data_IF_604356157533
#
_entry.id   IF_604356157533
#
_cell.length_a   1.000
_cell.length_b   1.000
_cell.length_c   1.000
_cell.angle_alpha   90.00
_cell.angle_beta   90.00
_cell.angle_gamma   90.00
#
_symmetry.space_group_name_H-M   'P 1'
#
loop_
_entity.id
_entity.type
_entity.pdbx_description
1 polymer ?
#
# COMPACT_ATOMS: atom_id res chain seq x y z
N UNK A 1 22.03 -4.79 1.02
CA UNK A 1 21.84 -3.57 1.62
C UNK A 1 21.24 -3.67 3.06
N UNK A 2 20.01 -4.86 2.68
CA UNK A 2 19.12 -4.78 3.76
C UNK A 2 19.85 -6.16 4.57
N UNK A 3 18.64 -7.03 5.35
CA UNK A 3 18.81 -7.94 6.28
C UNK A 3 17.15 -8.67 5.52
N UNK A 4 17.31 -10.08 5.01
CA UNK A 4 15.93 -10.67 4.90
C UNK A 4 15.14 -11.20 6.20
N UNK A 5 13.98 -10.62 5.49
CA UNK A 5 12.84 -10.49 6.95
C UNK A 5 12.49 -12.03 7.00
N UNK A 6 12.69 -12.80 8.25
CA UNK A 6 12.52 -14.17 8.16
C UNK A 6 11.61 -14.04 9.85
N UNK A 7 11.17 -15.54 9.86
CA UNK A 7 10.24 -15.55 11.37
C UNK A 7 11.38 -16.18 12.04
N UNK A 8 10.67 -16.65 13.45
CA UNK A 8 11.29 -16.95 14.37
C UNK A 8 12.53 -18.58 14.17
N UNK A 9 11.69 -18.68 12.98
CA UNK A 9 12.73 -20.23 12.32
C UNK A 9 13.20 -20.05 11.29
N UNK A 10 13.93 -19.05 11.07
CA UNK A 10 14.66 -18.99 10.00
C UNK A 10 14.08 -18.93 8.70
N UNK A 11 12.77 -18.79 8.58
CA UNK A 11 12.07 -18.74 7.22
C UNK A 11 11.23 -17.20 6.73
N UNK A 12 11.83 -17.09 5.23
CA UNK A 12 11.24 -15.74 4.55
C UNK A 12 9.47 -15.71 5.09
N UNK A 13 9.34 -14.70 5.98
CA UNK A 13 8.01 -13.98 6.26
C UNK A 13 6.99 -13.60 5.04
N UNK A 14 5.65 -14.10 5.37
CA UNK A 14 4.44 -14.05 4.41
C UNK A 14 3.75 -13.06 5.05
N UNK A 15 2.89 -12.39 4.19
CA UNK A 15 1.43 -11.44 4.68
C UNK A 15 0.57 -12.35 3.99
N UNK A 16 -0.74 -12.58 4.26
CA UNK A 16 -2.06 -12.60 3.85
C UNK A 16 -2.88 -12.16 3.69
N UNK A 17 -3.44 -11.20 2.75
CA UNK A 17 -4.78 -11.07 2.83
C UNK A 17 -6.35 -11.61 2.61
N UNK A 18 -7.21 -10.74 3.19
CA UNK A 18 -8.57 -11.38 3.67
C UNK A 18 -9.48 -10.39 3.62
N UNK A 19 -10.68 -10.33 2.73
CA UNK A 19 -11.48 -9.83 2.50
C UNK A 19 -12.64 -9.43 3.65
N UNK A 20 -13.46 -9.02 3.79
CA UNK A 20 -14.44 -8.85 5.07
C UNK A 20 -15.89 -9.15 4.34
N UNK A 21 -15.60 -10.23 3.13
CA UNK A 21 -17.19 -10.68 2.40
C UNK A 21 -17.06 -12.11 3.11
N UNK A 22 -18.32 -12.74 2.69
CA UNK A 22 -18.28 -14.70 3.15
C UNK A 22 -17.72 -15.16 4.19
N UNK A 23 -16.98 -16.35 4.21
CA UNK A 23 -16.61 -16.74 5.52
C UNK A 23 -15.13 -16.40 6.21
N UNK A 24 -15.32 -15.09 6.43
CA UNK A 24 -14.03 -14.67 6.83
C UNK A 24 -13.29 -15.23 8.46
N UNK A 25 -13.93 -16.16 8.82
CA UNK A 25 -13.46 -16.74 10.43
C UNK A 25 -12.16 -18.18 9.17
N UNK A 26 -13.25 -18.94 8.28
CA UNK A 26 -12.70 -19.80 7.60
C UNK A 26 -11.61 -19.46 7.02
N UNK A 27 -11.63 -18.47 5.69
CA UNK A 27 -10.32 -18.18 5.64
C UNK A 27 -9.26 -17.83 6.42
N UNK A 28 -9.84 -17.12 7.24
CA UNK A 28 -8.45 -16.63 8.39
C UNK A 28 -8.13 -17.99 8.69
N UNK A 29 -8.53 -19.21 9.26
CA UNK A 29 -8.07 -20.42 9.92
C UNK A 29 -7.36 -20.78 8.49
N UNK A 30 -8.13 -20.75 7.79
CA UNK A 30 -6.77 -21.63 6.28
C UNK A 30 -5.63 -20.73 6.00
N UNK A 31 -5.25 -19.05 6.39
CA UNK A 31 -4.47 -18.88 6.23
C UNK A 31 -3.09 -18.81 6.82
N UNK A 32 -3.76 -18.49 8.16
CA UNK A 32 -2.85 -18.74 9.53
C UNK A 32 -2.77 -20.74 9.81
N UNK A 33 -3.19 -21.63 9.25
CA UNK A 33 -2.88 -23.09 9.23
C UNK A 33 -1.61 -22.81 8.08
N UNK A 34 -2.08 -22.39 7.04
CA UNK A 34 -0.85 -21.95 5.73
C UNK A 34 0.50 -21.81 6.63
N UNK A 35 0.73 -20.84 7.41
CA UNK A 35 1.66 -20.24 7.97
C UNK A 35 2.05 -19.02 7.94
N UNK A 36 1.04 -17.89 7.45
CA UNK A 36 0.42 -16.56 7.22
C UNK A 36 1.35 -15.63 8.58
N UNK A 37 2.49 -15.12 8.60
CA UNK A 37 2.99 -14.56 9.57
C UNK A 37 1.95 -12.96 10.03
N UNK A 38 1.35 -12.76 9.24
CA UNK A 38 0.67 -11.30 9.46
C UNK A 38 -0.64 -11.25 8.58
N UNK A 39 -2.38 -11.23 8.58
CA UNK A 39 -3.47 -11.05 8.46
C UNK A 39 -3.44 -9.93 7.96
N UNK A 40 -3.62 -9.40 6.53
CA UNK A 40 -4.06 -8.35 6.07
C UNK A 40 -5.63 -8.08 5.84
N UNK A 41 -6.35 -7.32 6.89
CA UNK A 41 -8.36 -7.71 6.55
C UNK A 41 -7.89 -6.34 6.05
N UNK A 42 -8.29 -6.05 4.20
CA UNK A 42 -8.30 -5.49 3.22
C UNK A 42 -9.66 -5.05 2.68
N UNK A 43 -10.34 -4.22 2.64
CA UNK A 43 -11.28 -3.19 2.12
C UNK A 43 -11.19 -1.93 1.48
N UNK A 44 -11.66 -1.55 0.80
CA UNK A 44 -11.46 0.19 -0.03
C UNK A 44 -11.85 0.73 1.05
N UNK A 45 -12.80 0.96 2.27
CA UNK A 45 -13.23 1.74 3.09
C UNK A 45 -13.18 0.74 4.45
N UNK A 46 -12.43 0.57 5.23
CA UNK A 46 -12.14 0.19 6.48
C UNK A 46 -13.05 0.86 7.21
N UNK A 47 -13.56 1.89 7.69
CA UNK A 47 -14.32 2.62 8.48
C UNK A 47 -15.44 2.49 8.77
N UNK A 48 -15.99 1.27 8.33
CA UNK A 48 -17.66 0.42 8.22
C UNK A 48 -17.68 -0.45 9.29
N UNK A 49 -18.64 -0.21 9.22
CA UNK A 49 -19.29 -1.84 10.21
C UNK A 49 -19.06 -3.06 10.39
N UNK A 50 -18.93 -3.39 9.13
CA UNK A 50 -18.35 -4.54 8.69
C UNK A 50 -16.93 -5.05 8.83
N UNK A 51 -16.06 -4.13 8.69
CA UNK A 51 -15.10 -4.46 8.74
C UNK A 51 -14.36 -4.75 10.51
N UNK A 52 -15.29 -3.77 11.39
CA UNK A 52 -15.66 -3.64 12.49
C UNK A 52 -15.79 -5.95 13.23
N UNK A 53 -16.81 -5.89 12.41
CA UNK A 53 -17.29 -7.40 12.83
C UNK A 53 -16.63 -7.95 12.62
N UNK A 54 -15.64 -7.85 10.97
CA UNK A 54 -14.33 -9.18 10.36
C UNK A 54 -13.04 -9.31 11.34
N UNK A 55 -12.62 -7.91 12.10
CA UNK A 55 -11.83 -7.77 12.95
C UNK A 55 -12.09 -8.48 14.21
N UNK A 56 -13.42 -7.89 14.93
CA UNK A 56 -13.93 -9.13 16.08
C UNK A 56 -13.75 -10.57 15.76
N UNK A 57 -14.80 -11.33 14.55
CA UNK A 57 -14.44 -12.22 14.41
C UNK A 57 -13.19 -12.66 14.55
N UNK A 58 -12.07 -12.21 13.68
CA UNK A 58 -10.78 -12.62 13.64
C UNK A 58 -9.77 -12.69 14.84
N UNK A 59 -10.23 -11.50 15.97
CA UNK A 59 -9.64 -11.88 17.01
C UNK A 59 -10.21 -13.21 17.84
N UNK A 60 -11.45 -12.63 17.80
CA UNK A 60 -11.64 -13.95 18.81
C UNK A 60 -11.28 -15.78 18.82
N UNK A 61 -10.70 -15.58 17.13
CA UNK A 61 -9.23 -16.98 16.77
C UNK A 61 -8.20 -16.87 17.58
N UNK A 62 -8.18 -16.00 18.13
CA UNK A 62 -7.04 -15.54 19.05
C UNK A 62 -5.82 -16.25 18.39
N UNK A 63 -5.59 -15.36 17.16
CA UNK A 63 -4.54 -15.16 16.26
C UNK A 63 -3.34 -14.88 17.48
N UNK A 64 -1.99 -15.38 16.58
CA UNK A 64 -0.54 -15.25 17.46
C UNK A 64 -0.19 -14.77 16.94
N UNK A 65 -0.68 -14.05 15.53
CA UNK A 65 0.12 -12.88 14.70
C UNK A 65 -0.19 -11.91 14.63
N UNK A 66 0.39 -10.45 14.07
CA UNK A 66 -0.16 -9.49 14.18
C UNK A 66 -0.76 -9.21 13.04
N UNK A 67 -2.31 -8.34 12.94
CA UNK A 67 -3.20 -8.30 12.19
C UNK A 67 -3.02 -6.78 11.69
N UNK A 68 -3.09 -6.54 10.48
CA UNK A 68 -3.05 -5.14 9.84
C UNK A 68 -5.09 -5.10 9.28
N UNK A 69 -5.64 -3.95 9.34
CA UNK A 69 -6.81 -3.49 8.87
C UNK A 69 -7.07 -2.10 8.18
N UNK A 70 -7.23 -2.47 7.40
CA UNK A 70 -8.00 -0.91 6.32
C UNK A 70 -8.82 -1.00 5.16
N UNK A 71 -8.61 -0.34 4.27
CA UNK A 71 -8.23 1.42 4.31
C UNK A 71 -8.83 2.35 5.14
N UNK A 72 -8.18 3.24 5.68
CA UNK A 72 -9.08 4.41 6.41
C UNK A 72 -8.15 5.73 5.92
N UNK A 73 -8.28 6.70 6.53
CA UNK A 73 -7.74 8.15 6.20
C UNK A 73 -8.19 9.04 7.06
N UNK A 74 -8.82 8.32 8.18
CA UNK A 74 -9.00 9.81 9.27
C UNK A 74 -8.24 9.48 10.63
N UNK A 75 -7.89 10.20 11.59
CA UNK A 75 -7.55 9.92 12.98
C UNK A 75 -9.14 8.82 13.73
N UNK A 76 -10.59 8.93 13.40
CA UNK A 76 -11.46 8.76 14.17
C UNK A 76 -11.44 6.76 13.46
N UNK A 77 -11.23 6.52 12.37
CA UNK A 77 -11.36 5.32 11.66
C UNK A 77 -10.18 4.72 12.02
N UNK A 78 -8.85 5.26 12.45
CA UNK A 78 -7.83 4.59 12.56
C UNK A 78 -7.95 4.22 14.16
N UNK A 79 -8.80 4.85 14.92
CA UNK A 79 -9.03 4.68 16.43
C UNK A 79 -10.20 3.69 16.39
N UNK A 80 -10.79 3.72 15.71
CA UNK A 80 -11.76 2.18 15.79
C UNK A 80 -11.21 1.03 15.40
N UNK A 81 -10.50 1.04 14.04
CA UNK A 81 -9.88 -0.87 13.78
C UNK A 81 -8.69 -0.74 14.97
N UNK A 82 -8.31 0.18 15.72
CA UNK A 82 -7.34 -0.64 16.59
C UNK A 82 -8.47 -1.24 17.83
N UNK A 83 -9.24 -0.81 18.28
CA UNK A 83 -10.57 -0.51 19.26
C UNK A 83 -10.89 -2.48 18.82
N UNK A 84 -11.27 -2.38 17.77
CA UNK A 84 -11.86 -3.26 17.14
C UNK A 84 -10.44 -4.70 17.26
N UNK A 85 -9.44 -4.20 17.22
CA UNK A 85 -8.28 -5.35 17.67
C UNK A 85 -7.35 -5.74 16.45
N UNK A 86 -7.21 -4.22 15.58
CA UNK A 86 -5.84 -3.90 14.17
C UNK A 86 -4.70 -3.77 15.64
N UNK A 87 -3.46 -4.34 15.09
CA UNK A 87 -2.66 -4.27 15.80
C UNK A 87 -1.57 -3.29 14.50
N UNK A 88 -1.89 -2.95 13.61
CA UNK A 88 -1.43 -2.01 11.99
C UNK A 88 -2.37 -1.92 11.69
N UNK A 89 -2.24 -0.28 11.59
CA UNK A 89 -3.92 0.05 10.39
C UNK A 89 -3.18 0.44 8.76
N UNK A 90 -3.64 0.17 8.11
CA UNK A 90 -3.25 0.49 6.96
C UNK A 90 -4.33 1.73 6.02
N UNK A 91 -3.13 2.58 5.82
CA UNK A 91 -3.66 4.44 5.45
C UNK A 91 -3.77 4.45 3.88
N UNK A 92 -4.61 5.06 3.50
CA UNK A 92 -4.78 5.09 2.27
C UNK A 92 -5.94 4.99 1.64
N UNK A 93 -6.90 6.08 0.96
CA UNK A 93 -7.87 5.59 0.22
C UNK A 93 -7.81 6.94 -1.17
N UNK A 94 -8.31 5.87 -2.21
CA UNK A 94 -7.43 6.79 -3.47
C UNK A 94 -6.37 7.33 -3.83
N UNK A 95 -4.89 6.89 -3.47
CA UNK A 95 -3.78 7.21 -4.15
C UNK A 95 -3.22 6.74 -4.28
N UNK A 96 -3.55 5.51 -4.89
CA UNK A 96 -3.14 4.56 -5.98
C UNK A 96 -2.75 4.58 -7.44
N UNK A 97 -2.09 4.22 -7.82
CA UNK A 97 -1.86 4.88 -9.24
C UNK A 97 -2.48 4.38 -10.66
N UNK A 98 -3.53 3.30 -10.08
CA UNK A 98 -4.36 2.10 -10.60
C UNK A 98 -5.92 2.81 -10.28
N UNK A 99 -6.16 3.41 -9.16
CA UNK A 99 -7.56 3.70 -8.43
C UNK A 99 -8.05 5.53 -8.79
N UNK A 100 -9.27 5.00 -9.20
CA UNK A 100 -10.05 5.83 -9.97
C UNK A 100 -11.07 6.73 -8.57
N UNK A 101 -11.35 6.08 -7.30
CA UNK A 101 -11.76 6.15 -6.51
C UNK A 101 -12.36 7.83 -6.05
N UNK A 102 -11.11 8.05 -6.11
CA UNK A 102 -11.41 9.75 -5.85
C UNK A 102 -12.10 10.38 -6.98
N UNK A 103 -11.69 10.28 -7.87
CA UNK A 103 -12.65 10.55 -9.27
C UNK A 103 -13.84 10.22 -9.63
N UNK A 104 -14.26 9.02 -8.91
CA UNK A 104 -15.38 8.61 -9.22
C UNK A 104 -16.60 8.59 -8.14
N UNK A 105 -15.64 8.78 -7.23
CA UNK A 105 -17.09 9.33 -5.76
C UNK A 105 -16.57 10.67 -5.13
N UNK A 106 -15.50 11.25 -5.23
CA UNK A 106 -15.41 12.10 -4.37
C UNK A 106 -14.36 11.53 -3.23
N UNK A 107 -14.04 10.77 -3.01
CA UNK A 107 -13.61 9.76 -1.68
C UNK A 107 -12.16 9.89 -1.81
N UNK A 108 -11.77 10.21 -0.53
CA UNK A 108 -10.39 10.35 -0.30
C UNK A 108 -9.56 11.41 0.12
N UNK A 109 -8.11 11.33 0.45
CA UNK A 109 -7.45 12.45 1.22
C UNK A 109 -6.00 12.26 1.00
N UNK A 110 -5.48 13.64 1.07
CA UNK A 110 -3.92 13.91 0.34
C UNK A 110 -2.98 13.00 1.17
N UNK A 111 -2.30 12.04 0.65
CA UNK A 111 -1.64 10.65 1.10
C UNK A 111 -0.90 11.22 2.40
N UNK A 112 -0.04 12.07 2.28
CA UNK A 112 1.08 12.67 3.86
C UNK A 112 -0.06 13.04 4.75
N UNK A 113 -1.11 13.93 4.52
CA UNK A 113 -1.90 14.35 5.94
C UNK A 113 -2.93 13.42 6.01
N UNK A 114 -3.05 11.97 4.92
CA UNK A 114 -3.74 11.37 5.75
C UNK A 114 -2.69 10.24 6.77
N UNK A 115 -1.50 9.65 6.87
CA UNK A 115 -0.57 9.44 6.74
C UNK A 115 -0.09 9.91 8.26
N UNK A 116 -0.01 10.70 8.22
CA UNK A 116 0.63 12.36 9.12
C UNK A 116 -0.81 11.83 10.69
N UNK A 117 -2.11 12.10 9.75
CA UNK A 117 -3.12 11.90 10.63
C UNK A 117 -3.33 10.76 11.65
N UNK A 118 -3.26 9.97 10.97
CA UNK A 118 -3.61 8.32 11.19
C UNK A 118 -2.41 7.96 12.49
N UNK A 119 -0.65 8.33 11.64
CA UNK A 119 0.06 7.98 12.32
C UNK A 119 0.03 8.37 13.97
N UNK A 120 -0.11 9.79 13.97
CA UNK A 120 -0.29 10.70 15.41
C UNK A 120 -1.41 9.92 16.33
N UNK A 121 -2.57 9.65 16.12
CA UNK A 121 -3.85 8.52 16.51
C UNK A 121 -3.11 7.56 17.17
N UNK A 122 -2.50 6.98 16.04
CA UNK A 122 -2.27 5.13 16.62
C UNK A 122 -1.19 5.10 17.31
N UNK A 123 -0.25 5.92 17.67
CA UNK A 123 0.73 6.43 18.58
C UNK A 123 0.24 6.16 19.88
N UNK A 124 -0.99 6.88 19.94
CA UNK A 124 -1.52 7.04 21.66
C UNK A 124 -1.82 5.96 21.92
N UNK A 125 -2.03 4.90 21.19
CA UNK A 125 -2.64 3.53 21.35
C UNK A 125 -1.19 2.23 21.61
N UNK A 126 0.19 2.83 21.23
CA UNK A 126 1.13 2.25 21.00
C UNK A 126 1.13 1.07 19.65
N UNK A 127 0.33 1.59 18.91
CA UNK A 127 0.26 0.79 17.51
C UNK A 127 1.08 1.70 16.47
N UNK A 128 1.00 1.05 15.35
CA UNK A 128 1.51 2.01 14.31
C UNK A 128 0.46 1.49 12.78
N UNK A 129 1.21 2.56 12.22
CA UNK A 129 0.61 2.65 10.49
C UNK A 129 1.58 2.03 9.14
N UNK A 130 0.96 1.39 8.20
CA UNK A 130 1.19 1.05 6.93
C UNK A 130 0.66 2.22 5.79
N UNK A 131 1.23 2.81 5.20
CA UNK A 131 1.36 4.38 4.32
C UNK A 131 0.87 3.26 3.27
N UNK A 132 -0.09 3.40 2.78
CA UNK A 132 -0.72 2.29 1.12
C UNK A 132 -1.08 3.55 -0.02
N UNK A 133 0.00 3.04 -0.98
CA UNK A 133 -0.56 4.05 -2.34
C UNK A 133 0.13 4.85 -2.67
N UNK A 134 0.40 5.78 -4.20
CA UNK A 134 1.12 7.03 -4.32
C UNK A 134 2.20 7.35 -4.43
N UNK A 135 2.89 5.87 -3.82
CA UNK A 135 4.61 6.04 -3.62
C UNK A 135 5.00 5.86 -5.59
N UNK A 136 5.71 6.76 -5.76
CA UNK A 136 6.38 6.63 -7.21
C UNK A 136 7.91 7.14 -7.13
N UNK A 137 8.39 7.55 -6.44
CA UNK A 137 9.67 7.42 -6.15
C UNK A 137 10.62 7.28 -4.98
N UNK A 138 11.29 6.98 -4.52
CA UNK A 138 12.08 6.96 -3.29
C UNK A 138 12.10 8.15 -2.12
N UNK A 139 12.07 9.32 -2.39
CA UNK A 139 11.22 10.61 -1.63
C UNK A 139 10.07 9.97 -1.10
N UNK A 140 8.96 9.47 -1.53
CA UNK A 140 7.63 9.42 -1.43
C UNK A 140 7.49 8.37 -0.37
N UNK A 141 8.59 7.46 -0.37
CA UNK A 141 9.05 6.74 1.06
C UNK A 141 9.51 7.14 2.00
N UNK A 142 10.31 8.11 2.06
CA UNK A 142 10.86 8.51 2.80
C UNK A 142 9.92 10.02 3.84
N UNK A 143 9.27 10.47 2.66
CA UNK A 143 7.71 11.16 3.19
C UNK A 143 6.83 10.61 3.93
N UNK A 144 6.93 9.24 3.63
CA UNK A 144 5.62 8.65 4.56
C UNK A 144 6.19 7.83 5.95
N UNK A 145 6.86 7.76 6.19
CA UNK A 145 7.95 7.17 7.09
C UNK A 145 8.03 8.74 7.96
N UNK A 146 9.02 9.56 7.82
CA UNK A 146 8.84 11.42 8.09
C UNK A 146 7.53 11.46 8.74
N UNK A 147 6.22 10.90 8.04
CA UNK A 147 4.82 11.45 8.75
C UNK A 147 4.75 10.32 9.83
N UNK A 148 5.35 9.60 10.01
CA UNK A 148 5.31 8.74 10.92
C UNK A 148 4.50 7.14 10.31
N UNK A 149 4.62 6.76 9.35
CA UNK A 149 4.75 5.33 9.09
C UNK A 149 5.61 4.27 9.63
N UNK A 150 5.33 3.21 9.91
CA UNK A 150 6.61 2.32 10.35
C UNK A 150 6.80 1.16 9.04
N UNK A 151 5.98 1.19 8.40
CA UNK A 151 6.57 1.19 6.45
C UNK A 151 5.70 1.37 5.42
N UNK A 152 5.64 0.80 4.28
CA UNK A 152 5.32 1.70 2.87
C UNK A 152 4.59 0.58 2.08
N UNK A 153 3.71 0.80 1.65
CA UNK A 153 3.08 -0.37 0.67
C UNK A 153 3.24 0.52 -0.78
N UNK A 154 3.85 -0.71 -1.57
CA UNK A 154 3.89 -0.45 -3.01
C UNK A 154 3.26 -1.50 -4.00
N UNK A 155 2.46 -0.62 -5.10
CA UNK A 155 1.90 -1.73 -6.14
C UNK A 155 2.75 -1.34 -7.31
N UNK A 156 2.11 -0.40 -8.12
CA UNK A 156 2.82 -0.04 -9.06
C UNK A 156 4.02 -0.28 -9.77
N UNK A 157 4.90 0.55 -8.90
CA UNK A 157 6.40 0.10 -9.18
C UNK A 157 7.02 -1.47 -9.35
N UNK A 158 6.20 -2.18 -8.21
CA UNK A 158 7.04 -3.68 -8.48
C UNK A 158 6.14 -4.30 -9.25
N UNK A 159 4.63 -3.99 -9.76
CA UNK A 159 4.38 -4.13 -11.14
C UNK A 159 5.27 -4.57 -11.99
N UNK A 160 5.91 -3.59 -12.41
CA UNK A 160 7.39 -3.55 -13.70
C UNK A 160 8.14 -4.44 -13.35
N UNK A 161 8.18 -5.18 -12.73
CA UNK A 161 9.39 -6.43 -12.51
C UNK A 161 9.33 -7.98 -13.05
N UNK A 162 10.18 -8.74 -12.89
CA UNK A 162 10.17 -9.83 -13.56
C UNK A 162 9.09 -10.86 -12.42
N UNK A 163 10.03 -10.34 -11.20
CA UNK A 163 8.96 -11.65 -10.20
C UNK A 163 7.32 -11.44 -9.83
N UNK A 164 6.76 -9.92 -10.32
CA UNK A 164 5.55 -9.63 -10.30
C UNK A 164 4.40 -10.71 -11.43
N UNK A 165 3.71 -11.29 -10.86
CA UNK A 165 2.88 -12.38 -11.39
C UNK A 165 2.13 -12.26 -13.12
N UNK A 166 2.27 -10.98 -13.66
CA UNK A 166 1.52 -11.10 -15.10
C UNK A 166 2.75 -11.61 -15.80
N UNK A 167 2.31 -12.22 -17.01
CA UNK A 167 2.54 -12.50 -18.14
C UNK A 167 3.75 -11.60 -18.53
N UNK A 168 4.93 -11.22 -19.59
CA UNK A 168 6.16 -10.92 -19.85
C UNK A 168 4.93 -10.39 -21.12
N UNK A 169 4.76 -9.19 -21.68
CA UNK A 169 4.12 -8.91 -23.03
C UNK A 169 5.80 -8.16 -23.87
N UNK A 170 5.05 -8.00 -25.20
CA UNK A 170 6.41 -6.97 -25.85
C UNK A 170 5.23 -5.98 -26.76
N UNK A 171 5.57 -5.02 -26.46
CA UNK A 171 4.61 -3.91 -27.44
C UNK A 171 5.41 -3.77 -28.71
N UNK A 172 4.94 -2.69 -30.31
CA UNK A 172 5.31 -2.37 -31.32
C UNK A 172 6.72 -2.33 -31.78
N UNK A 173 7.46 -1.56 -30.20
CA UNK A 173 8.34 -1.05 -30.35
C UNK A 173 9.57 -1.87 -29.44
N UNK A 174 9.15 -3.07 -29.51
CA UNK A 174 9.74 -4.00 -29.12
C UNK A 174 9.85 -4.19 -27.20
N UNK A 175 9.64 -3.07 -26.29
CA UNK A 175 9.66 -3.13 -25.66
C UNK A 175 8.83 -4.04 -24.34
N UNK A 176 10.04 -4.52 -23.31
CA UNK A 176 8.82 -5.52 -22.80
C UNK A 176 8.08 -4.66 -21.46
N UNK A 177 6.90 -4.98 -21.31
CA UNK A 177 5.74 -5.07 -20.32
C UNK A 177 5.31 -5.96 -19.46
N UNK A 178 4.50 -5.43 -18.23
CA UNK A 178 3.19 -6.49 -17.80
C UNK A 178 2.50 -5.68 -17.42
N UNK A 179 1.10 -6.44 -17.36
CA UNK A 179 -0.28 -5.64 -17.96
C UNK A 179 -0.61 -5.60 -16.07
N UNK A 180 -1.08 -4.70 -15.55
CA UNK A 180 -1.32 -4.18 -13.99
C UNK A 180 -2.50 -3.70 -13.92
N UNK A 181 -3.42 -4.23 -13.22
CA UNK A 181 -5.00 -3.28 -13.37
C UNK A 181 -5.01 -3.27 -11.59
N UNK A 182 -6.34 -2.29 -11.60
CA UNK A 182 -6.44 -2.06 -9.96
C UNK A 182 -8.08 -3.27 -9.42
N UNK A 183 -8.11 -3.47 -7.86
CA UNK A 183 -8.57 -4.58 -7.67
C UNK A 183 -10.22 -3.96 -7.67
N UNK A 184 -10.47 -3.17 -8.12
CA UNK A 184 -11.91 -2.39 -7.76
C UNK A 184 -12.35 -2.20 -9.48
N UNK A 185 -11.23 -2.94 -10.54
CA UNK A 185 -11.76 -2.44 -11.79
C UNK A 185 -12.93 -3.16 -12.42
N UNK A 186 -13.19 -3.26 -13.09
CA UNK A 186 -13.99 -4.54 -14.71
C UNK A 186 -13.55 -5.70 -14.17
N UNK A 187 -12.10 -6.16 -14.48
CA UNK A 187 -11.20 -7.13 -14.97
C UNK A 187 -11.35 -7.50 -13.50
N UNK A 188 -10.89 -6.95 -12.54
CA UNK A 188 -10.55 -7.26 -11.03
C UNK A 188 -12.23 -8.54 -10.80
N UNK A 189 -13.54 -7.04 -10.80
CA UNK A 189 -14.62 -8.16 -10.34
C UNK A 189 -14.98 -8.92 -11.33
N UNK A 190 -15.03 -8.95 -12.56
CA UNK A 190 -15.47 -9.89 -13.30
C UNK A 190 -15.17 -11.53 -12.80
N UNK A 191 -13.04 -11.52 -12.56
CA UNK A 191 -12.60 -12.41 -11.56
C UNK A 191 -13.16 -13.06 -10.62
N UNK A 192 -13.54 -12.24 -9.47
CA UNK A 192 -13.52 -12.11 -8.28
C UNK A 192 -15.36 -12.92 -8.13
N UNK A 193 -16.22 -12.46 -9.60
CA UNK A 193 -17.36 -12.62 -8.95
C UNK A 193 -18.16 -13.99 -10.07
N UNK A 194 -17.00 -14.59 -10.75
CA UNK A 194 -16.56 -16.05 -11.88
C UNK A 194 -18.34 -16.74 -11.31
N UNK A 195 -17.73 -17.29 -10.13
CA UNK A 195 -18.46 -18.39 -9.24
C UNK A 195 -19.62 -17.77 -9.29
N UNK A 196 -20.45 -16.72 -9.02
CA UNK A 196 -21.45 -15.93 -9.04
C UNK A 196 -23.33 -15.94 -9.80
N UNK A 197 -24.17 -15.52 -9.38
CA UNK A 197 -24.90 -15.23 -10.40
C UNK A 197 -25.16 -14.53 -11.11
N UNK A 198 -25.88 -14.59 -12.85
CA UNK A 198 -25.50 -13.65 -13.28
C UNK A 198 -26.13 -12.06 -12.84
N UNK A 199 -27.52 -12.21 -11.81
CA UNK A 199 -27.51 -10.67 -11.19
C UNK A 199 -26.96 -10.36 -10.48
N UNK A 200 -26.36 -10.93 -9.40
CA UNK A 200 -25.58 -10.63 -8.28
C UNK A 200 -24.27 -10.11 -8.92
N UNK A 201 -23.35 -10.73 -10.43
CA UNK A 201 -22.70 -10.36 -10.77
C UNK A 201 -22.98 -9.09 -11.55
N UNK A 202 -23.47 -8.88 -12.60
CA UNK A 202 -24.89 -7.49 -13.22
C UNK A 202 -24.68 -6.90 -11.76
N UNK A 203 -25.19 -6.71 -11.19
CA UNK A 203 -25.63 -5.47 -9.99
C UNK A 203 -24.09 -5.27 -9.38
N UNK A 204 -22.84 -6.29 -9.25
CA UNK A 204 -21.73 -5.70 -8.68
C UNK A 204 -21.00 -5.06 -9.85
N UNK A 205 -20.93 -5.05 -10.85
CA UNK A 205 -20.37 -4.68 -12.18
C UNK A 205 -20.75 -3.20 -12.36
N UNK A 206 -21.50 -2.65 -11.63
CA UNK A 206 -22.17 -1.46 -12.03
C UNK A 206 -21.36 0.06 -11.81
N UNK A 207 -20.27 -0.61 -11.19
CA UNK A 207 -19.83 0.98 -10.71
C UNK A 207 -18.06 0.35 -10.29
N UNK A 208 -17.12 1.33 -10.76
CA UNK A 208 -15.77 0.54 -10.77
C UNK A 208 -15.02 1.56 -10.56
N UNK A 209 -13.79 1.24 -9.66
CA UNK A 209 -12.76 2.60 -9.10
C UNK A 209 -11.77 2.44 -9.19
N UNK A 210 -11.40 1.63 -10.60
CA UNK A 210 -9.85 1.32 -10.75
C UNK A 210 -10.16 1.07 -12.27
N UNK A 211 -8.80 1.62 -13.29
CA UNK A 211 -8.47 0.91 -14.47
C UNK A 211 -8.39 -0.42 -14.67
N UNK A 212 -8.69 -0.84 -16.00
CA UNK A 212 -9.06 -2.67 -16.05
C UNK A 212 -7.39 -2.98 -16.34
N UNK A 213 -6.84 -2.13 -17.02
CA UNK A 213 -5.43 -1.88 -18.01
C UNK A 213 -4.17 -1.37 -17.99
N UNK A 214 -3.60 -1.12 -17.48
CA UNK A 214 -1.80 -0.33 -17.34
C UNK A 214 -1.02 -1.29 -17.83
N UNK A 215 0.32 -0.42 -18.52
CA UNK A 215 1.20 -1.11 -19.00
C UNK A 215 2.43 -0.97 -18.45
N UNK A 216 3.01 -2.00 -17.08
CA UNK A 216 4.02 -1.48 -16.36
C UNK A 216 5.63 -2.40 -17.62
N UNK A 217 5.90 -0.63 -18.07
CA UNK A 217 7.52 -1.79 -18.63
C UNK A 217 8.24 -1.57 -17.77
N UNK A 218 8.95 -2.91 -17.99
CA UNK A 218 10.34 -3.44 -17.50
C UNK A 218 11.53 -2.54 -17.67
N UNK A 219 12.23 -2.23 -16.67
CA UNK A 219 13.17 -1.39 -17.11
C UNK A 219 14.91 -2.47 -17.17
N UNK A 220 15.06 -2.31 -18.88
CA UNK A 220 16.07 -3.57 -19.29
C UNK A 220 17.63 -3.70 -18.24
N UNK A 221 17.74 -2.43 -17.49
CA UNK A 221 18.95 -2.15 -17.07
C UNK A 221 19.30 -2.46 -15.12
N UNK A 222 17.78 -2.67 -14.91
CA UNK A 222 17.06 -2.85 -13.58
C UNK A 222 15.77 -3.88 -13.37
N UNK A 223 15.53 -5.10 -13.95
CA UNK A 223 14.38 -5.40 -14.47
C UNK A 223 13.36 -6.30 -12.80
N UNK A 224 14.50 -6.77 -12.52
CA UNK A 224 13.93 -7.10 -11.18
C UNK A 224 13.72 -6.44 -9.09
N UNK A 225 13.00 -6.85 -8.86
CA UNK A 225 12.70 -6.33 -7.69
C UNK A 225 13.79 -5.92 -6.77
N UNK A 226 14.55 -6.47 -6.55
CA UNK A 226 15.70 -6.36 -5.93
C UNK A 226 16.47 -4.68 -6.23
N UNK A 227 16.80 -4.97 -7.41
CA UNK A 227 17.32 -3.60 -8.03
C UNK A 227 16.57 -2.28 -7.52
N UNK A 228 14.77 -2.21 -7.11
CA UNK A 228 14.13 -1.18 -6.48
C UNK A 228 14.47 -1.05 -5.88
N UNK A 229 14.18 -2.15 -4.51
CA UNK A 229 14.33 -1.92 -3.68
C UNK A 229 15.59 -1.57 -2.99
N UNK A 230 17.08 -2.05 -3.90
CA UNK A 230 18.00 -1.17 -3.49
C UNK A 230 18.02 0.46 -3.94
N UNK A 231 17.57 0.56 -4.80
CA UNK A 231 17.29 2.04 -5.13
C UNK A 231 16.53 2.91 -4.60
N UNK A 232 15.24 1.77 -3.78
CA UNK A 232 14.21 2.70 -2.56
C UNK A 232 15.35 3.02 -1.10
N UNK A 233 16.00 1.82 -0.96
CA UNK A 233 17.05 1.89 0.25
C UNK A 233 18.05 2.83 0.27
N UNK A 234 18.13 2.67 -1.15
CA UNK A 234 19.47 4.01 -1.15
C UNK A 234 19.14 5.60 -0.85
N UNK A 235 18.09 5.59 -1.21
CA UNK A 235 17.26 7.19 -1.50
C UNK A 235 16.70 7.52 -0.37
N UNK A 236 16.33 6.53 0.45
CA UNK A 236 15.76 6.32 2.01
C UNK A 236 16.78 7.20 2.69
N UNK A 237 17.82 6.26 2.64
CA UNK A 237 19.15 6.56 3.81
C UNK A 237 19.84 7.87 3.07
N UNK A 238 19.58 8.26 1.79
CA UNK A 238 20.00 9.33 1.51
C UNK A 238 19.31 10.34 2.15
N UNK A 239 17.87 9.95 2.48
CA UNK A 239 17.13 11.04 3.23
C UNK A 239 17.52 11.15 4.56
N UNK A 240 17.79 10.01 5.46
CA UNK A 240 18.05 10.04 6.92
C UNK A 240 18.80 10.71 6.80
N UNK A 241 20.43 11.08 6.14
CA UNK A 241 21.77 11.91 5.87
C UNK A 241 21.29 13.25 6.03
N UNK A 242 20.33 13.72 5.25
CA UNK A 242 20.22 15.05 5.03
C UNK A 242 19.37 15.53 6.82
N UNK A 243 18.44 14.72 7.57
CA UNK A 243 18.11 14.97 8.58
C UNK A 243 18.65 14.87 9.43
N UNK A 244 19.67 14.20 10.02
CA UNK A 244 21.19 13.89 10.23
C UNK A 244 20.50 12.76 10.94
N UNK A 245 19.58 11.42 10.70
CA UNK A 245 19.08 10.56 11.35
C UNK A 245 19.58 9.46 11.23
N UNK A 246 19.94 8.72 12.66
CA UNK A 246 20.67 7.46 12.96
C UNK A 246 19.69 6.10 12.19
N UNK A 247 18.51 6.67 12.52
CA UNK A 247 17.43 5.13 12.35
C UNK A 247 16.07 5.47 11.84
N UNK A 248 15.15 4.77 11.66
CA UNK A 248 13.64 5.53 11.50
C UNK A 248 12.77 6.08 12.67
N UNK A 249 13.33 6.02 13.56
CA UNK A 249 12.56 6.57 14.63
C UNK A 249 12.86 8.05 14.85
N UNK A 250 14.45 8.04 14.75
CA UNK A 250 14.90 9.51 14.78
C UNK A 250 14.68 10.85 13.87
N UNK A 251 14.32 9.61 12.29
CA UNK A 251 14.20 10.11 11.04
C UNK A 251 12.48 10.38 11.50
N UNK A 252 11.43 9.94 12.06
CA UNK A 252 10.69 10.84 12.24
C UNK A 252 10.27 11.61 12.92
N UNK A 253 11.40 12.14 14.33
CA UNK A 253 11.49 13.25 15.04
C UNK A 253 12.37 14.07 14.35
N UNK A 254 13.09 13.54 13.47
CA UNK A 254 13.86 14.81 13.49
C UNK A 254 13.43 15.37 11.78
N UNK A 255 13.03 14.85 11.49
CA UNK A 255 12.74 15.75 9.73
C UNK A 255 11.84 16.42 10.00
N UNK A 256 11.94 17.49 9.57
CA UNK A 256 11.30 19.25 8.97
C UNK A 256 10.22 18.99 8.03
N UNK A 257 9.29 19.11 7.55
CA UNK A 257 8.46 18.89 6.21
C UNK A 257 7.62 20.49 6.22
N UNK A 258 8.24 20.95 5.16
CA UNK A 258 7.68 22.20 4.54
C UNK A 258 6.32 21.67 3.28
N UNK A 259 5.19 22.93 3.32
CA UNK A 259 4.51 22.74 2.18
C UNK A 259 5.14 23.57 1.48
N UNK A 260 5.11 22.86 0.16
CA UNK A 260 5.80 23.66 -1.45
C UNK A 260 4.22 24.07 -2.08
N UNK A 261 4.14 25.34 -2.65
CA UNK A 261 3.70 25.61 -3.75
C UNK A 261 4.04 24.72 -5.26
N UNK A 262 2.84 24.92 -5.95
CA UNK A 262 3.53 24.56 -7.44
C UNK A 262 4.75 24.90 -7.61
N UNK A 263 5.46 26.20 -7.81
CA UNK A 263 6.37 27.20 -7.77
C UNK A 263 7.49 26.03 -7.41
N UNK A 264 7.65 26.03 -5.91
CA UNK A 264 8.37 24.91 -4.84
C UNK A 264 8.99 24.60 -5.56
N UNK A 265 7.86 22.97 -5.72
CA UNK A 265 7.71 21.95 -6.67
C UNK A 265 8.52 21.97 -8.10
N UNK A 266 8.55 22.80 -8.43
CA UNK A 266 9.00 22.95 -9.48
C UNK A 266 10.50 23.53 -9.73
N UNK A 267 10.91 24.30 -8.62
CA UNK A 267 12.36 24.64 -8.22
C UNK A 267 13.00 23.25 -8.29
N UNK A 268 12.10 22.87 -7.35
CA UNK A 268 13.31 21.30 -6.93
C UNK A 268 13.69 20.16 -8.19
N UNK A 269 12.75 20.73 -9.24
CA UNK A 269 13.29 19.76 -11.03
C UNK A 269 14.75 20.17 -11.15
N UNK A 270 15.32 19.01 -12.02
CA UNK A 270 16.27 19.03 -12.40
C UNK A 270 16.02 19.67 -14.36
N UNK A 271 17.13 20.52 -14.22
CA UNK A 271 17.13 21.16 -15.35
C UNK A 271 17.79 20.71 -16.77
N UNK A 272 17.16 19.94 -17.28
CA UNK A 272 18.24 19.02 -18.71
C UNK A 272 18.71 20.18 -19.66
N UNK A 273 18.52 21.16 -19.88
CA UNK A 273 19.16 22.28 -20.47
C UNK A 273 20.16 23.83 -19.73
N UNK A 274 20.48 23.97 -19.52
CA UNK A 274 21.57 25.11 -19.05
C UNK A 274 20.69 26.25 -20.20
N UNK A 275 20.75 27.53 -19.61
CA UNK A 275 21.01 28.56 -20.26
C UNK A 275 21.54 28.69 -21.53
N UNK A 276 21.01 28.81 -23.00
CA UNK A 276 20.83 29.00 -23.95
C UNK A 276 21.32 30.57 -24.51
N UNK A 277 22.70 30.73 -25.01
CA UNK A 277 23.02 32.69 -25.47
C UNK A 277 22.27 32.25 -26.53
#
# INVERSE_FOLDING_TARGET
MYQPALDTNGKLKVAAAVGINGDVAGKAKQLLAAGADVLVVDTAHGHQKKMIEALKTIKALNPKVPIVAGNVVTASGTKELIEAGADIVKVGVGPGAMCTTRMQTGVGRPQFSAVLECATEAKKYGKTIWADGGVRHPRDVALALAAGASQVMIGSWFAGTYESPSDLRKDSDGRLYKESFGMASARAVAARTASEDAFDRARKSLFEEGISSSRMYINPARPGVEDLIDEIIAGLRSSCTYSGAANLIEFNEKAVIGIQSAAGYAEGRPLFTSWKN
#
